data_IF_407975420605
#
_entry.id   IF_407975420605
#
_cell.length_a   1.000
_cell.length_b   1.000
_cell.length_c   1.000
_cell.angle_alpha   90.00
_cell.angle_beta   90.00
_cell.angle_gamma   90.00
#
_symmetry.space_group_name_H-M   'P 1'
#
loop_
_entity.id
_entity.type
_entity.pdbx_description
1 polymer ?
#
# COMPACT_ATOMS: atom_id res chain seq x y z
N UNK A 1 -10.41 2.03 38.05
CA UNK A 1 -10.78 2.06 37.19
C UNK A 1 -9.45 1.73 36.26
N UNK A 2 -9.61 0.31 35.53
CA UNK A 2 -8.93 -0.23 34.88
C UNK A 2 -9.52 -0.67 33.84
N UNK A 3 -10.44 -0.56 32.88
CA UNK A 3 -11.12 -0.59 31.85
C UNK A 3 -11.27 0.26 30.83
N UNK A 4 -10.43 1.07 30.42
CA UNK A 4 -10.14 1.88 29.23
C UNK A 4 -8.56 1.65 28.49
N UNK A 5 -7.95 0.71 28.47
CA UNK A 5 -6.55 0.47 28.24
C UNK A 5 -6.54 -1.45 27.24
N UNK A 6 -7.56 -2.05 27.42
CA UNK A 6 -7.43 -2.84 27.08
C UNK A 6 -8.25 -2.85 25.77
N UNK A 7 -9.78 -2.53 25.40
CA UNK A 7 -10.30 -1.86 24.38
C UNK A 7 -9.59 -1.34 23.10
N UNK A 8 -8.76 -0.47 23.60
CA UNK A 8 -7.74 0.16 22.50
C UNK A 8 -7.00 -0.72 21.62
N UNK A 9 -6.19 -1.40 23.03
CA UNK A 9 -5.40 -3.25 22.26
C UNK A 9 -5.73 -4.01 21.67
N UNK A 10 -7.53 -4.13 22.36
CA UNK A 10 -7.92 -5.35 21.10
C UNK A 10 -8.88 -4.70 19.76
N UNK A 11 -8.71 -3.57 19.77
CA UNK A 11 -9.40 -2.53 18.47
C UNK A 11 -7.97 -2.46 17.35
N UNK A 12 -6.99 -2.53 18.43
CA UNK A 12 -5.08 -1.88 17.42
C UNK A 12 -5.08 -3.28 16.86
N UNK A 13 -5.26 -4.36 17.66
CA UNK A 13 -5.26 -6.04 17.19
C UNK A 13 -6.37 -6.16 15.66
N UNK A 14 -7.65 -5.60 15.56
CA UNK A 14 -8.44 -5.85 14.29
C UNK A 14 -8.30 -5.11 13.30
N UNK A 15 -7.34 -4.09 13.36
CA UNK A 15 -6.98 -3.56 12.16
C UNK A 15 -5.76 -4.20 11.27
N UNK A 16 -5.37 -4.86 11.74
CA UNK A 16 -4.46 -5.56 10.72
C UNK A 16 -4.62 -6.58 9.83
N UNK A 17 -5.29 -6.51 8.95
CA UNK A 17 -5.56 -7.86 8.03
C UNK A 17 -4.57 -8.00 7.02
N UNK A 18 -3.48 -8.13 7.40
CA UNK A 18 -2.51 -8.21 6.26
C UNK A 18 -2.93 -9.02 4.75
N UNK A 19 -2.44 -8.65 3.64
CA UNK A 19 -3.32 -8.88 2.76
C UNK A 19 -2.47 -10.11 2.63
N UNK A 20 -3.38 -10.89 1.95
CA UNK A 20 -2.29 -12.20 2.02
C UNK A 20 -1.58 -11.76 0.39
N UNK A 21 -0.66 -12.50 -0.30
CA UNK A 21 -0.22 -12.45 -1.68
C UNK A 21 -1.04 -13.26 -2.72
N UNK A 22 -2.28 -14.35 -1.74
CA UNK A 22 -2.95 -15.20 -2.87
C UNK A 22 -4.52 -14.02 -3.38
N UNK A 23 -4.55 -13.43 -2.07
CA UNK A 23 -5.73 -12.28 -2.88
C UNK A 23 -5.33 -11.40 -3.07
N UNK A 24 -4.13 -10.80 -3.44
CA UNK A 24 -3.54 -9.82 -4.36
C UNK A 24 -3.78 -10.09 -6.14
N UNK A 25 -2.86 -11.50 -6.01
CA UNK A 25 -3.35 -12.42 -7.15
C UNK A 25 -4.28 -12.88 -7.53
N UNK A 26 -5.37 -12.65 -7.02
CA UNK A 26 -6.84 -13.49 -6.68
C UNK A 26 -7.54 -12.06 -8.08
N UNK A 27 -7.16 -11.04 -7.16
CA UNK A 27 -7.64 -9.53 -7.57
C UNK A 27 -7.57 -9.20 -8.98
N UNK A 28 -5.93 -8.82 -8.97
CA UNK A 28 -4.67 -8.00 -9.73
C UNK A 28 -5.10 -8.68 -11.32
N UNK A 29 -5.23 -9.86 -11.36
CA UNK A 29 -5.28 -10.64 -12.30
C UNK A 29 -6.17 -10.15 -13.36
N UNK A 30 -7.25 -9.10 -12.63
CA UNK A 30 -8.67 -8.70 -13.60
C UNK A 30 -7.95 -7.51 -13.76
N UNK A 31 -7.65 -6.51 -13.76
CA UNK A 31 -6.97 -5.22 -14.35
C UNK A 31 -5.65 -5.03 -14.73
N UNK A 32 -4.76 -6.43 -15.40
CA UNK A 32 -3.24 -6.56 -15.55
C UNK A 32 -3.34 -5.33 -16.67
N UNK A 33 -4.28 -5.35 -17.75
CA UNK A 33 -3.91 -4.09 -18.91
C UNK A 33 -3.72 -2.92 -18.90
N UNK A 34 -4.55 -2.14 -17.46
CA UNK A 34 -4.74 -1.20 -16.26
C UNK A 34 -3.06 -0.51 -16.12
N UNK A 35 -2.74 -1.48 -15.99
CA UNK A 35 -1.15 -1.23 -15.19
C UNK A 35 0.15 -1.01 -16.58
N UNK A 36 -0.34 -1.18 -18.21
CA UNK A 36 0.78 -1.15 -18.97
C UNK A 36 1.19 0.29 -18.82
N UNK A 37 2.65 0.61 -18.71
CA UNK A 37 3.39 1.95 -18.79
C UNK A 37 2.97 2.67 -17.27
N UNK A 38 2.11 1.94 -16.51
CA UNK A 38 1.72 2.97 -15.12
C UNK A 38 3.13 2.98 -14.22
N UNK A 39 3.36 3.93 -13.31
CA UNK A 39 3.55 4.18 -11.91
C UNK A 39 2.48 3.27 -11.10
N UNK A 40 2.90 2.58 -10.13
CA UNK A 40 2.32 2.12 -9.13
C UNK A 40 2.82 2.60 -8.00
N UNK A 41 1.74 3.13 -6.94
CA UNK A 41 2.06 3.56 -5.68
C UNK A 41 1.60 2.18 -5.00
N UNK A 42 2.71 1.57 -3.74
CA UNK A 42 1.99 1.01 -2.85
C UNK A 42 2.28 1.55 -1.59
N UNK A 43 1.50 1.77 -0.36
CA UNK A 43 1.70 1.97 0.66
C UNK A 43 2.15 1.34 1.78
N UNK A 44 2.80 1.05 2.23
CA UNK A 44 2.77 -0.53 3.16
C UNK A 44 3.34 0.04 4.95
N UNK A 45 3.19 -0.61 5.51
CA UNK A 45 3.94 -0.86 7.11
C UNK A 45 5.20 -1.08 6.87
N UNK A 46 5.45 -2.07 5.97
CA UNK A 46 7.00 -2.58 6.09
C UNK A 46 7.47 -2.90 4.61
N UNK A 47 8.15 -2.41 3.56
CA UNK A 47 7.94 -3.22 2.47
C UNK A 47 8.92 -4.12 1.70
N UNK A 48 9.81 -3.96 2.79
CA UNK A 48 10.31 -5.50 3.04
C UNK A 48 9.64 -6.74 3.38
N UNK A 49 8.66 -6.56 3.58
CA UNK A 49 7.54 -7.99 3.88
C UNK A 49 6.64 -7.78 3.42
N UNK A 50 6.15 -6.76 2.37
CA UNK A 50 4.81 -6.71 1.68
C UNK A 50 4.83 -7.06 0.61
N UNK A 51 3.45 -7.77 1.03
CA UNK A 51 2.67 -8.75 -0.41
C UNK A 51 2.66 -7.81 -1.87
N UNK A 52 2.41 -6.50 -1.90
CA UNK A 52 2.25 -5.96 -2.72
C UNK A 52 3.31 -5.27 -3.72
N UNK A 53 4.30 -5.15 -2.51
CA UNK A 53 5.83 -4.82 -3.21
C UNK A 53 6.33 -6.27 -4.09
N UNK A 54 6.08 -7.41 -3.26
CA UNK A 54 6.23 -8.78 -4.18
C UNK A 54 5.90 -9.29 -5.06
N UNK A 55 4.41 -9.02 -5.26
CA UNK A 55 3.30 -9.12 -6.40
C UNK A 55 4.47 -8.10 -7.38
N UNK A 56 4.01 -6.88 -7.00
CA UNK A 56 4.39 -6.01 -8.37
C UNK A 56 5.85 -6.30 -8.71
N UNK A 57 6.71 -6.32 -8.11
CA UNK A 57 8.05 -6.73 -8.16
C UNK A 57 8.38 -7.45 -9.34
N UNK A 58 7.98 -9.08 -8.92
CA UNK A 58 7.93 -10.31 -9.89
C UNK A 58 7.26 -10.03 -10.85
N UNK A 59 6.03 -9.26 -10.73
CA UNK A 59 5.11 -9.15 -12.38
C UNK A 59 5.60 -7.89 -12.95
N UNK A 60 6.57 -7.53 -12.83
CA UNK A 60 6.81 -5.96 -13.14
C UNK A 60 6.82 -6.01 -14.99
N UNK A 61 7.67 -6.41 -15.22
CA UNK A 61 7.73 -7.13 -16.78
C UNK A 61 6.67 -7.55 -17.29
N UNK A 62 5.88 -8.48 -16.78
CA UNK A 62 4.80 -8.83 -17.05
C UNK A 62 3.81 -8.27 -17.04
N UNK A 63 3.35 -7.09 -16.58
CA UNK A 63 2.44 -5.89 -15.94
C UNK A 63 2.97 -4.78 -17.08
N UNK A 64 4.07 -5.26 -17.71
CA UNK A 64 4.41 -4.17 -18.24
C UNK A 64 4.65 -2.32 -17.28
N UNK A 65 5.16 -2.52 -16.01
CA UNK A 65 5.02 -1.13 -15.17
C UNK A 65 6.10 -0.52 -15.88
N UNK A 66 5.57 0.90 -15.71
CA UNK A 66 6.88 1.96 -16.12
C UNK A 66 7.54 2.27 -15.15
N UNK A 67 7.21 2.07 -13.19
CA UNK A 67 7.62 2.05 -12.07
C UNK A 67 6.91 1.72 -10.93
N UNK A 68 7.15 0.94 -9.82
CA UNK A 68 6.91 0.74 -9.02
C UNK A 68 7.42 1.45 -7.86
N UNK A 69 6.85 2.10 -6.93
CA UNK A 69 6.99 2.82 -5.75
C UNK A 69 6.29 2.42 -4.12
N UNK A 70 7.31 2.75 -3.46
CA UNK A 70 6.46 2.00 -2.58
C UNK A 70 7.14 2.77 -0.85
N UNK A 71 6.42 3.08 -0.11
CA UNK A 71 6.37 3.72 1.24
C UNK A 71 6.40 2.94 2.26
N UNK A 72 7.57 3.43 3.23
CA UNK A 72 7.51 2.49 4.20
C UNK A 72 6.62 3.84 5.34
N UNK A 73 5.68 3.17 5.97
CA UNK A 73 5.58 3.47 7.37
C UNK A 73 5.98 3.26 8.61
N UNK A 74 6.71 4.31 9.50
CA UNK A 74 7.16 3.48 10.95
C UNK A 74 7.02 4.80 11.81
N UNK A 75 5.97 3.61 12.74
CA UNK A 75 5.03 4.16 13.97
C UNK A 75 6.19 4.86 14.37
N UNK A 76 6.07 6.00 14.94
CA UNK A 76 7.23 6.62 16.04
C UNK A 76 7.02 6.06 17.61
N UNK A 77 5.51 5.82 17.66
CA UNK A 77 5.40 5.23 19.13
C UNK A 77 6.61 3.70 19.51
N UNK A 78 7.63 3.85 19.98
CA UNK A 78 9.07 3.26 20.26
C UNK A 78 8.31 2.47 21.77
N UNK A 79 7.92 0.99 20.72
CA UNK A 79 8.07 -0.25 22.46
C UNK A 79 9.47 -0.59 22.54
N UNK A 80 9.77 -0.88 23.15
CA UNK A 80 11.14 -0.87 23.94
C UNK A 80 11.89 -2.11 23.60
N UNK A 81 11.48 -3.02 22.80
CA UNK A 81 11.98 -4.24 22.35
C UNK A 81 12.34 -4.76 20.93
N UNK A 82 12.33 -3.86 19.94
CA UNK A 82 12.54 -4.46 18.60
C UNK A 82 14.02 -3.78 18.61
N UNK A 83 14.93 -4.78 18.67
CA UNK A 83 16.26 -5.35 18.39
C UNK A 83 15.99 -5.22 16.71
N UNK A 84 16.99 -3.57 15.87
CA UNK A 84 16.59 -3.61 14.46
C UNK A 84 15.92 -3.01 13.73
N UNK A 85 15.84 -1.92 13.77
CA UNK A 85 14.93 -0.58 13.14
C UNK A 85 16.23 0.07 13.08
N UNK A 86 16.20 0.11 11.45
CA UNK A 86 16.82 1.79 10.56
C UNK A 86 16.00 2.86 11.02
N UNK A 87 16.52 3.89 11.43
CA UNK A 87 15.90 4.88 12.48
C UNK A 87 15.44 5.62 11.45
N UNK A 88 15.70 5.61 10.43
CA UNK A 88 14.33 6.11 9.58
C UNK A 88 13.31 5.60 8.36
N UNK A 89 12.35 6.28 7.93
CA UNK A 89 11.45 5.43 7.19
C UNK A 89 12.13 5.95 5.90
N UNK A 90 12.30 5.06 5.19
CA UNK A 90 12.39 4.84 3.87
C UNK A 90 11.01 4.70 2.49
N UNK A 91 11.44 4.45 1.02
CA UNK A 91 10.68 4.13 0.41
C UNK A 91 11.58 3.42 -0.57
N UNK A 92 10.67 2.52 -1.44
CA UNK A 92 11.46 1.72 -2.42
C UNK A 92 11.23 2.07 -3.78
N UNK A 93 12.42 1.93 -4.38
CA UNK A 93 11.64 2.09 -6.26
C UNK A 93 12.71 1.31 -7.07
N UNK A 94 11.15 1.01 -7.74
CA UNK A 94 12.36 -0.45 -9.21
C UNK A 94 11.22 0.30 -10.24
N UNK A 95 12.76 0.09 -11.46
CA UNK A 95 11.99 0.66 -12.35
C UNK A 95 12.22 -0.46 -13.51
N UNK A 96 12.46 -1.77 -13.35
CA UNK A 96 12.40 -3.03 -13.90
C UNK A 96 13.87 -3.32 -13.62
N UNK A 97 13.60 -4.87 -14.04
CA UNK A 97 15.25 -5.24 -14.70
C UNK A 97 16.19 -5.03 -15.37
N UNK A 98 17.58 -4.60 -14.84
CA UNK A 98 18.92 -4.26 -15.92
C UNK A 98 19.48 -5.71 -16.09
N UNK A 99 19.62 -6.64 -15.58
CA UNK A 99 20.86 -7.84 -15.70
C UNK A 99 20.24 -8.93 -16.83
N UNK A 100 19.04 -8.84 -16.90
CA UNK A 100 18.39 -9.60 -17.43
C UNK A 100 18.14 -11.38 -16.94
N UNK A 101 18.01 -11.67 -15.45
CA UNK A 101 18.04 -12.23 -15.11
C UNK A 101 15.78 -12.32 -14.54
N UNK A 102 15.57 -11.62 -14.81
CA UNK A 102 13.89 -11.25 -14.44
C UNK A 102 13.57 -11.74 -12.81
N UNK A 103 14.43 -11.26 -12.29
CA UNK A 103 14.23 -11.20 -10.67
C UNK A 103 14.31 -9.98 -10.31
N UNK A 104 13.60 -9.66 -9.34
CA UNK A 104 13.80 -8.26 -8.58
C UNK A 104 14.82 -8.36 -7.82
N UNK A 105 16.17 -7.69 -7.75
CA UNK A 105 17.48 -7.82 -7.04
C UNK A 105 17.92 -6.11 -6.40
N UNK A 106 18.79 -6.40 -5.25
CA UNK A 106 18.82 -5.12 -4.58
C UNK A 106 19.43 -4.04 -4.75
N UNK A 107 20.50 -4.68 -6.24
CA UNK A 107 20.86 -3.25 -6.78
C UNK A 107 20.13 -2.80 -7.71
N UNK A 108 19.40 -3.49 -8.31
CA UNK A 108 17.83 -3.13 -8.99
C UNK A 108 17.12 -1.94 -8.21
N UNK A 109 16.49 -2.11 -6.64
CA UNK A 109 15.70 -1.66 -6.15
C UNK A 109 16.45 -0.49 -5.21
N UNK A 110 16.31 0.85 -6.03
CA UNK A 110 16.62 1.81 -5.31
C UNK A 110 15.69 2.10 -3.61
N UNK A 111 16.49 1.80 -2.61
CA UNK A 111 16.60 2.11 -0.95
C UNK A 111 16.36 4.08 -0.71
N UNK A 112 15.54 4.81 -0.71
CA UNK A 112 15.79 6.22 -0.48
C UNK A 112 15.21 6.46 0.94
N UNK A 113 16.03 7.44 1.60
CA UNK A 113 15.32 7.63 3.21
C UNK A 113 14.52 9.19 2.64
N UNK A 114 13.62 9.02 3.31
CA UNK A 114 12.28 9.74 3.67
C UNK A 114 12.73 10.63 5.06
N UNK A 115 12.35 12.47 4.90
CA UNK A 115 12.33 12.96 6.10
C UNK A 115 11.83 13.10 7.26
N UNK A 116 10.61 12.59 6.98
CA UNK A 116 9.48 12.12 7.97
C UNK A 116 9.42 10.63 8.66
N UNK A 117 8.61 10.13 8.89
CA UNK A 117 7.73 8.58 9.12
C UNK A 117 7.30 7.93 8.01
N UNK A 118 6.67 9.06 6.90
CA UNK A 118 6.05 7.47 5.84
C UNK A 118 4.48 7.68 6.10
N UNK A 119 4.18 8.68 6.86
CA UNK A 119 2.33 9.24 7.31
C UNK A 119 2.15 9.79 5.61
N UNK A 120 1.18 9.25 4.75
CA UNK A 120 0.59 9.39 3.64
C UNK A 120 0.45 10.96 3.40
N UNK A 121 -0.03 11.80 4.69
CA UNK A 121 -0.29 12.67 4.08
C UNK A 121 0.90 14.04 4.60
N UNK A 122 2.23 13.06 4.57
CA UNK A 122 3.42 14.01 4.85
C UNK A 122 3.85 14.57 3.60
N UNK A 123 4.63 15.89 3.32
CA UNK A 123 4.81 16.25 1.70
C UNK A 123 5.00 15.11 1.07
N UNK A 124 6.57 14.83 1.46
CA UNK A 124 6.92 13.74 0.78
C UNK A 124 6.48 12.19 0.17
N UNK A 125 5.78 12.33 0.37
CA UNK A 125 4.66 11.03 0.19
C UNK A 125 3.66 11.32 -0.56
N UNK A 126 3.11 12.87 -0.12
CA UNK A 126 2.13 13.22 -1.33
C UNK A 126 2.77 13.43 -2.35
N UNK A 127 3.94 14.16 -3.05
CA UNK A 127 4.97 13.93 -3.89
C UNK A 127 5.23 12.61 -4.87
N UNK A 128 4.97 11.59 -3.93
CA UNK A 128 5.32 10.30 -4.68
C UNK A 128 3.92 10.18 -5.09
N UNK A 129 2.62 10.07 -4.49
CA UNK A 129 1.45 9.89 -4.72
C UNK A 129 1.08 10.94 -6.01
N UNK A 130 1.62 11.91 -6.25
CA UNK A 130 1.55 12.54 -7.45
C UNK A 130 1.76 11.97 -8.32
N UNK A 131 3.52 11.36 -8.33
CA UNK A 131 4.56 10.59 -9.38
C UNK A 131 3.39 9.72 -10.12
N UNK A 132 2.41 9.21 -9.11
CA UNK A 132 1.87 7.69 -9.53
C UNK A 132 0.76 8.14 -10.20
N UNK A 133 0.30 7.13 -11.54
CA UNK A 133 -0.84 7.29 -11.88
C UNK A 133 -2.06 5.97 -11.58
N UNK A 134 -1.83 4.91 -10.48
CA UNK A 134 -2.31 4.20 -9.83
C UNK A 134 -1.88 3.99 -8.24
N UNK A 135 -2.77 3.76 -7.34
CA UNK A 135 -2.39 3.23 -6.07
C UNK A 135 -2.64 2.03 -5.69
N UNK A 136 -2.34 1.16 -4.98
CA UNK A 136 -2.46 -0.08 -4.97
C UNK A 136 -2.46 -0.28 -3.62
N UNK A 137 -3.03 -0.68 -2.38
CA UNK A 137 -2.74 -0.69 -1.13
C UNK A 137 -3.88 -1.63 -0.06
N UNK A 138 -3.44 -1.46 1.11
CA UNK A 138 -5.00 -2.15 1.93
C UNK A 138 -4.60 -0.85 3.29
N UNK A 139 -4.93 0.51 3.44
CA UNK A 139 -5.04 1.20 4.28
C UNK A 139 -6.09 0.44 5.68
N UNK A 140 -5.20 0.73 6.75
CA UNK A 140 -6.20 0.68 8.03
C UNK A 140 -7.45 1.18 8.37
N UNK A 141 -8.45 0.21 8.89
CA UNK A 141 -9.33 0.45 8.57
C UNK A 141 -10.34 2.26 9.08
N UNK A 142 -9.29 2.67 10.04
CA UNK A 142 -9.29 3.68 11.27
C UNK A 142 -9.10 5.23 10.08
N UNK A 143 -8.12 4.84 9.04
CA UNK A 143 -7.52 6.10 8.02
C UNK A 143 -8.22 5.61 7.05
N UNK A 144 -8.96 4.60 6.71
CA UNK A 144 -9.80 4.43 5.14
C UNK A 144 -10.37 5.78 4.61
N UNK A 145 -11.09 6.36 5.52
CA UNK A 145 -12.11 7.41 4.60
C UNK A 145 -10.95 8.50 4.24
N UNK A 146 -10.28 8.78 5.56
CA UNK A 146 -9.41 10.11 4.67
C UNK A 146 -8.39 9.68 3.68
N UNK A 147 -7.84 8.48 3.85
CA UNK A 147 -6.37 8.08 2.79
C UNK A 147 -7.81 8.20 1.42
N UNK A 148 -8.96 7.67 1.43
CA UNK A 148 -9.40 7.19 0.11
C UNK A 148 -9.98 9.05 -0.57
N UNK A 149 -10.48 9.66 0.47
CA UNK A 149 -10.45 11.37 0.41
C UNK A 149 -9.50 11.95 -0.43
N UNK A 150 -8.29 11.79 0.18
CA UNK A 150 -6.77 12.06 -0.70
C UNK A 150 -6.70 11.70 -1.96
N UNK A 151 -6.87 9.95 -2.33
CA UNK A 151 -6.50 9.93 -3.52
C UNK A 151 -7.51 10.31 -4.19
N UNK A 152 -9.02 10.63 -3.98
CA UNK A 152 -9.88 11.48 -5.03
C UNK A 152 -9.70 12.89 -5.12
N UNK A 153 -9.15 13.45 -4.10
CA UNK A 153 -8.42 14.91 -3.98
C UNK A 153 -7.24 14.71 -5.44
N UNK A 154 -6.43 14.44 -4.95
CA UNK A 154 -5.63 14.11 -6.09
C UNK A 154 -5.89 13.60 -7.37
N UNK A 155 -7.13 13.11 -7.85
CA UNK A 155 -7.67 12.81 -8.99
C UNK A 155 -6.97 11.25 -9.08
N UNK A 156 -6.42 10.59 -8.67
CA UNK A 156 -5.90 8.93 -8.52
C UNK A 156 -6.56 7.86 -9.07
N UNK A 157 -5.76 6.87 -10.17
CA UNK A 157 -7.08 5.67 -10.12
C UNK A 157 -6.20 4.88 -8.75
N UNK A 158 -7.43 3.92 -8.17
CA UNK A 158 -6.48 3.31 -6.98
C UNK A 158 -7.43 1.80 -6.74
N UNK A 159 -6.46 0.99 -6.12
CA UNK A 159 -7.52 -0.27 -5.82
C UNK A 159 -7.36 -0.60 -4.11
N UNK A 160 -8.16 -0.93 -3.17
CA UNK A 160 -7.73 -1.20 -2.09
C UNK A 160 -8.39 -2.64 -1.86
N UNK A 161 -7.01 -3.52 -1.70
CA UNK A 161 -7.32 -5.15 -1.40
C UNK A 161 -7.37 -5.14 -0.30
N UNK A 162 -8.85 -5.49 0.63
CA UNK A 162 -8.82 -6.28 2.01
C UNK A 162 -8.64 -6.68 2.71
N UNK A 163 -9.70 -7.51 3.62
CA UNK A 163 -9.75 -8.95 4.06
C UNK A 163 -11.53 -8.99 3.90
N UNK A 164 -12.63 -9.58 3.32
CA UNK A 164 -14.18 -10.03 3.23
C UNK A 164 -14.60 -9.77 4.76
N UNK A 165 -14.13 -10.05 5.78
CA UNK A 165 -14.48 -10.14 7.21
C UNK A 165 -15.03 -8.54 7.77
N UNK A 166 -14.04 -7.31 7.00
CA UNK A 166 -14.31 -6.00 7.38
C UNK A 166 -15.53 -5.22 7.61
N UNK A 167 -16.17 -5.26 8.77
CA UNK A 167 -17.79 -5.60 9.40
C UNK A 167 -18.28 -3.89 8.64
N UNK A 168 -17.44 -3.44 7.75
CA UNK A 168 -17.94 -1.51 7.68
C UNK A 168 -18.51 -1.57 6.47
N UNK A 169 -17.92 -2.38 5.31
CA UNK A 169 -18.43 -1.70 4.34
C UNK A 169 -19.80 -1.06 3.76
N UNK A 170 -20.63 -1.76 4.30
CA UNK A 170 -22.44 -0.64 4.01
C UNK A 170 -21.84 1.03 4.23
N UNK A 171 -20.80 0.97 4.83
CA UNK A 171 -21.05 2.88 5.12
C UNK A 171 -19.53 3.48 4.05
N UNK A 172 -19.02 2.85 3.61
CA UNK A 172 -17.79 3.04 2.99
C UNK A 172 -18.61 2.72 0.98
N UNK A 173 -19.39 2.03 0.90
CA UNK A 173 -20.05 1.29 -0.28
C UNK A 173 -20.30 2.21 -1.35
N UNK A 174 -21.01 3.36 -0.49
CA UNK A 174 -21.61 4.86 -1.11
C UNK A 174 -20.71 5.71 -1.96
N UNK A 175 -19.75 6.27 -0.75
CA UNK A 175 -18.81 6.57 -1.66
C UNK A 175 -17.87 6.16 -2.30
N UNK A 176 -17.76 5.10 -2.74
CA UNK A 176 -16.77 4.31 -3.65
C UNK A 176 -18.06 4.34 -5.28
N UNK A 177 -19.10 3.68 -5.25
CA UNK A 177 -20.61 3.35 -6.30
C UNK A 177 -20.50 4.85 -6.69
N UNK A 178 -20.03 6.31 -6.20
CA UNK A 178 -20.42 7.37 -6.79
C UNK A 178 -19.26 7.90 -7.91
N UNK A 179 -18.45 7.08 -7.90
CA UNK A 179 -16.92 8.08 -8.72
C UNK A 179 -16.19 6.98 -9.53
N UNK A 180 -16.83 5.74 -9.96
CA UNK A 180 -16.47 5.40 -11.44
C UNK A 180 -15.08 4.86 -11.35
N UNK A 181 -13.84 4.60 -10.07
CA UNK A 181 -12.65 4.90 -10.67
C UNK A 181 -12.02 3.59 -10.34
N UNK A 182 -11.20 2.79 -11.13
CA UNK A 182 -10.79 1.09 -11.07
C UNK A 182 -11.42 0.92 -9.61
N UNK A 183 -12.33 -0.37 -9.53
CA UNK A 183 -12.65 -1.02 -8.55
C UNK A 183 -11.53 -2.02 -7.90
N UNK A 184 -11.70 -2.85 -6.81
CA UNK A 184 -11.36 -4.65 -6.22
C UNK A 184 -12.84 -4.80 -6.59
N UNK A 185 -12.74 -6.21 -6.76
CA UNK A 185 -13.71 -7.15 -6.35
C UNK A 185 -13.35 -8.01 -5.23
N UNK A 186 -14.80 -7.69 -4.97
CA UNK A 186 -14.74 -8.33 -3.08
C UNK A 186 -15.45 -10.05 -3.51
N UNK A 187 -14.54 -10.91 -3.56
CA UNK A 187 -14.15 -11.69 -4.37
C UNK A 187 -15.43 -12.60 -3.75
N UNK A 188 -16.57 -13.55 -4.71
CA UNK A 188 -17.51 -14.77 -4.29
C UNK A 188 -17.20 -15.47 -3.44
#
# INVERSE_FOLDING_TARGET
MAKRTIDKAKAAKKDEFYTQLEDINNELRHYREHFRGKTVLCNCDDPRVSNFFTYFAYNFEFLGLKKLITTCYKNQDMDLFSMNKSEQAVYLVYEGDKNGNHIPDAEEIGVKPLKGDGDFRSKECIELLKEADIVVTNPPFSLFREYVAQLMEYDKKFLIIGNKNALTYKEIFPLIQENKRLFANFGA
#
